data_IF_303890287879
#
_entry.id   IF_303890287879
#
_cell.length_a   1.000
_cell.length_b   1.000
_cell.length_c   1.000
_cell.angle_alpha   90.00
_cell.angle_beta   90.00
_cell.angle_gamma   90.00
#
_symmetry.space_group_name_H-M   'P 1'
#
loop_
_entity.id
_entity.type
_entity.pdbx_description
1 polymer ?
#
# COMPACT_ATOMS: atom_id res chain seq x y z
N UNK A 1 14.89 26.58 -17.68
CA UNK A 1 13.48 25.51 -17.86
C UNK A 1 13.46 25.40 -16.84
N UNK A 2 11.76 25.22 -15.95
CA UNK A 2 11.73 24.18 -14.84
C UNK A 2 12.42 23.10 -14.78
N UNK A 3 13.14 23.23 -13.50
CA UNK A 3 13.93 21.73 -13.03
C UNK A 3 13.09 20.36 -12.81
N UNK A 4 13.13 19.72 -13.68
CA UNK A 4 12.22 18.24 -13.69
C UNK A 4 12.25 18.48 -11.93
N UNK A 5 11.13 17.30 -11.48
CA UNK A 5 10.46 16.50 -10.26
C UNK A 5 10.96 15.17 -10.52
N UNK A 6 11.40 14.15 -10.11
CA UNK A 6 11.85 12.66 -10.17
C UNK A 6 10.43 11.70 -9.09
N UNK A 7 9.96 11.30 -10.25
CA UNK A 7 8.74 10.00 -9.43
C UNK A 7 9.98 8.94 -9.50
N UNK A 8 9.85 8.35 -8.43
CA UNK A 8 10.83 7.06 -8.17
C UNK A 8 9.98 6.03 -8.29
N UNK A 9 9.96 5.18 -9.54
CA UNK A 9 9.50 3.75 -9.81
C UNK A 9 9.61 3.54 -11.67
N UNK A 10 9.02 2.69 -11.78
CA UNK A 10 8.91 1.98 -12.98
C UNK A 10 7.54 2.47 -13.51
N UNK A 11 7.35 3.15 -14.59
CA UNK A 11 5.73 3.69 -15.34
C UNK A 11 4.68 2.89 -14.60
N UNK A 12 4.42 1.84 -14.95
CA UNK A 12 3.66 0.75 -14.50
C UNK A 12 3.28 0.72 -13.31
N UNK A 13 4.62 1.19 -12.10
CA UNK A 13 4.21 1.37 -10.82
C UNK A 13 3.39 2.77 -10.42
N UNK A 14 4.19 4.11 -11.23
CA UNK A 14 3.47 5.38 -10.57
C UNK A 14 2.93 6.36 -11.56
N UNK A 15 2.72 5.76 -12.88
CA UNK A 15 2.42 6.98 -13.64
C UNK A 15 0.60 7.46 -13.50
N UNK A 16 -0.20 6.35 -12.67
CA UNK A 16 -1.04 6.83 -12.08
C UNK A 16 -0.89 8.25 -10.99
N UNK A 17 -0.27 7.77 -10.38
CA UNK A 17 0.23 8.62 -8.98
C UNK A 17 1.09 9.83 -9.24
N UNK A 18 1.65 10.09 -10.58
CA UNK A 18 2.25 10.89 -11.26
C UNK A 18 1.26 11.86 -11.92
N UNK A 19 0.38 11.51 -13.02
CA UNK A 19 -0.06 12.05 -13.48
C UNK A 19 -0.33 13.35 -12.78
N UNK A 20 -1.50 13.46 -11.62
CA UNK A 20 -2.21 14.65 -11.26
C UNK A 20 -0.46 16.14 -11.11
N UNK A 21 0.59 15.79 -11.23
CA UNK A 21 1.61 16.82 -10.79
C UNK A 21 2.25 17.17 -12.74
N UNK A 22 1.96 16.25 -13.67
CA UNK A 22 2.54 16.34 -14.77
C UNK A 22 2.21 17.54 -15.69
N UNK A 23 0.92 18.00 -15.02
CA UNK A 23 0.23 19.59 -15.71
C UNK A 23 1.02 20.67 -15.42
N UNK A 24 1.70 20.82 -13.96
CA UNK A 24 2.32 21.56 -13.00
C UNK A 24 3.68 21.73 -13.15
N UNK A 25 4.31 20.13 -13.49
CA UNK A 25 5.95 20.47 -13.40
C UNK A 25 6.13 19.60 -14.21
N UNK A 26 7.77 19.39 -15.06
CA UNK A 26 8.41 18.28 -15.94
C UNK A 26 8.34 16.91 -15.09
N UNK A 27 7.70 16.34 -14.89
CA UNK A 27 7.67 15.22 -14.36
C UNK A 27 8.32 14.04 -14.87
N UNK A 28 9.52 13.56 -14.11
CA UNK A 28 9.91 12.27 -14.81
C UNK A 28 10.05 10.67 -13.84
N UNK A 29 9.81 9.76 -14.51
CA UNK A 29 9.16 8.39 -13.65
C UNK A 29 10.74 7.73 -13.93
N UNK A 30 11.06 7.30 -13.54
CA UNK A 30 12.62 7.02 -13.41
C UNK A 30 12.72 5.61 -12.13
N UNK A 31 13.80 5.08 -12.76
CA UNK A 31 13.72 4.03 -11.45
C UNK A 31 14.69 4.01 -10.68
N UNK A 32 15.26 3.21 -9.66
CA UNK A 32 15.84 4.36 -8.39
C UNK A 32 16.83 4.70 -8.77
N UNK A 33 17.79 3.53 -9.26
CA UNK A 33 18.98 3.56 -9.76
C UNK A 33 19.33 4.59 -10.69
N UNK A 34 18.26 5.24 -11.54
CA UNK A 34 18.45 6.37 -12.55
C UNK A 34 18.44 7.49 -12.17
N UNK A 35 17.23 7.55 -11.57
CA UNK A 35 17.26 8.80 -10.30
C UNK A 35 18.32 9.06 -9.57
N UNK A 36 19.06 8.48 -8.48
CA UNK A 36 20.23 8.69 -8.41
C UNK A 36 21.76 9.17 -9.12
N UNK A 37 20.86 8.54 -10.26
CA UNK A 37 22.65 9.43 -11.18
C UNK A 37 21.82 10.68 -11.69
N UNK A 38 20.62 10.92 -12.07
CA UNK A 38 20.49 11.93 -12.92
C UNK A 38 20.09 13.58 -11.90
N UNK A 39 19.42 13.17 -10.52
CA UNK A 39 19.20 13.86 -9.77
C UNK A 39 20.45 14.98 -9.23
N UNK A 40 19.73 16.50 -9.17
CA UNK A 40 21.38 17.24 -8.92
C UNK A 40 20.55 17.52 -7.46
N UNK A 41 21.79 18.53 -6.65
CA UNK A 41 21.46 19.30 -5.63
C UNK A 41 20.44 19.37 -5.75
N UNK A 42 19.04 19.94 -4.54
CA UNK A 42 18.20 20.96 -4.60
C UNK A 42 17.22 20.57 -5.47
N UNK A 43 17.01 19.06 -6.20
CA UNK A 43 16.30 18.88 -6.98
C UNK A 43 14.92 18.13 -5.75
N UNK A 44 13.43 17.53 -6.37
CA UNK A 44 12.51 16.71 -5.20
C UNK A 44 12.64 15.52 -5.85
N UNK A 45 12.48 14.75 -5.32
CA UNK A 45 11.91 13.06 -5.67
C UNK A 45 11.34 12.55 -4.28
N UNK A 46 10.13 12.22 -5.29
CA UNK A 46 9.30 11.61 -4.91
C UNK A 46 8.98 9.99 -4.76
N UNK A 47 8.51 9.46 -3.34
CA UNK A 47 8.46 7.94 -3.67
C UNK A 47 6.25 7.63 -3.25
N UNK A 48 6.36 6.39 -4.30
CA UNK A 48 4.79 5.97 -3.57
C UNK A 48 5.41 4.94 -2.75
N UNK A 49 6.39 4.38 -2.61
CA UNK A 49 6.86 3.49 -1.57
C UNK A 49 7.92 3.49 -1.22
N UNK A 50 8.39 3.35 0.20
CA UNK A 50 9.77 3.81 0.68
C UNK A 50 10.14 2.35 1.44
N UNK A 51 9.61 1.24 1.35
CA UNK A 51 9.72 0.04 2.27
C UNK A 51 10.46 -0.84 1.51
N UNK A 52 10.90 -1.01 0.27
CA UNK A 52 11.09 -2.31 -0.52
C UNK A 52 12.79 -1.44 -0.74
N UNK A 53 13.49 -2.65 0.09
CA UNK A 53 15.17 -1.99 -0.75
C UNK A 53 15.86 -1.21 -1.79
N UNK A 54 15.12 -1.74 -3.29
CA UNK A 54 15.51 -0.54 -3.76
C UNK A 54 15.10 0.69 -3.16
N UNK A 55 13.97 1.20 -2.99
CA UNK A 55 13.66 2.32 -2.64
C UNK A 55 14.46 2.94 -1.85
N UNK A 56 15.02 2.73 -0.64
CA UNK A 56 15.75 2.49 0.27
C UNK A 56 17.41 2.84 -0.14
N UNK A 57 17.73 2.47 -0.78
CA UNK A 57 19.49 2.41 -1.45
C UNK A 57 19.10 3.99 -1.65
N UNK A 58 18.49 4.06 -2.98
CA UNK A 58 18.25 5.38 -3.48
C UNK A 58 17.80 6.42 -2.77
N UNK A 59 16.81 6.50 -1.75
CA UNK A 59 16.62 7.81 -0.87
C UNK A 59 17.94 7.81 0.04
N UNK A 60 18.54 6.76 0.74
CA UNK A 60 19.71 7.37 1.69
C UNK A 60 21.07 8.23 0.30
N UNK A 61 21.27 7.99 -0.97
CA UNK A 61 21.77 8.35 -2.14
C UNK A 61 21.32 9.62 -2.22
N UNK A 62 20.12 9.94 -2.32
CA UNK A 62 19.44 11.40 -2.99
C UNK A 62 19.41 12.07 -1.70
N UNK A 63 19.37 11.59 -0.24
CA UNK A 63 19.31 12.82 0.65
C UNK A 63 21.13 13.00 0.77
N UNK A 64 21.86 11.80 0.36
CA UNK A 64 23.32 12.49 0.59
C UNK A 64 23.72 13.77 -0.29
N UNK A 65 23.06 13.72 -1.56
CA UNK A 65 23.13 14.36 -2.52
C UNK A 65 22.12 15.75 -2.11
N UNK A 66 21.48 15.51 -1.42
CA UNK A 66 20.74 17.76 -1.02
C UNK A 66 19.97 17.47 -1.73
N UNK A 67 18.64 16.26 -2.15
CA UNK A 67 17.81 16.43 -2.66
C UNK A 67 16.80 16.22 -1.53
N UNK A 68 15.82 17.42 -1.92
CA UNK A 68 14.31 17.20 -0.81
C UNK A 68 13.53 15.79 -1.42
N UNK A 69 13.18 15.30 -0.57
CA UNK A 69 12.15 13.84 -0.71
C UNK A 69 11.18 13.44 0.48
N UNK A 70 10.46 13.77 -0.43
CA UNK A 70 8.71 13.11 -0.31
C UNK A 70 7.88 11.67 -0.50
N UNK A 71 7.22 11.22 0.72
CA UNK A 71 6.59 9.97 0.61
C UNK A 71 5.43 10.37 0.09
N UNK A 72 4.97 10.24 -0.96
CA UNK A 72 3.14 9.82 -1.13
C UNK A 72 2.31 9.09 -0.93
N UNK A 73 1.47 9.35 -0.12
CA UNK A 73 0.75 7.89 0.48
C UNK A 73 -0.24 7.95 -0.45
N UNK A 74 -0.72 6.87 -0.99
CA UNK A 74 -2.04 6.82 -1.75
C UNK A 74 -2.41 5.27 -1.35
N UNK A 75 -2.46 5.16 -0.70
CA UNK A 75 -2.94 3.72 0.51
C UNK A 75 -3.55 4.08 1.63
N UNK A 76 -4.57 3.21 2.29
CA UNK A 76 -4.67 2.90 3.42
C UNK A 76 -3.73 2.23 4.14
N UNK A 77 -3.14 3.07 5.32
CA UNK A 77 -2.15 2.60 6.48
C UNK A 77 -3.07 1.16 7.31
N UNK A 78 -2.21 0.20 6.71
CA UNK A 78 -3.28 -1.19 7.55
C UNK A 78 -2.59 -2.36 8.76
N UNK A 79 -2.83 -2.37 9.43
CA UNK A 79 -1.88 -3.18 10.31
C UNK A 79 -1.31 -4.08 9.87
N UNK A 80 -2.09 -5.22 9.38
CA UNK A 80 -1.18 -6.57 9.25
C UNK A 80 0.09 -6.62 8.23
N UNK A 81 -0.27 -5.34 7.31
CA UNK A 81 0.78 -4.58 6.47
C UNK A 81 2.20 -4.22 7.06
N UNK A 82 1.79 -3.94 8.52
CA UNK A 82 3.10 -2.75 9.39
C UNK A 82 3.33 -4.01 10.84
N UNK A 83 3.19 -5.08 10.74
CA UNK A 83 2.91 -5.88 12.01
C UNK A 83 2.78 -7.27 11.93
N UNK A 84 2.39 -7.67 10.70
CA UNK A 84 2.21 -9.04 10.51
C UNK A 84 2.89 -9.67 9.21
N UNK A 85 3.71 -8.15 8.43
CA UNK A 85 4.17 -8.86 7.34
C UNK A 85 5.44 -9.51 7.41
N UNK A 86 5.82 -10.71 7.11
CA UNK A 86 6.98 -11.67 7.49
C UNK A 86 8.17 -11.56 6.80
N UNK A 87 8.02 -9.74 6.73
CA UNK A 87 9.40 -9.46 5.96
C UNK A 87 10.02 -9.96 4.48
N UNK A 88 9.20 -9.81 3.40
CA UNK A 88 10.21 -10.72 1.83
C UNK A 88 11.07 -9.44 2.01
N UNK A 89 11.32 -9.00 0.78
CA UNK A 89 11.72 -7.37 0.00
C UNK A 89 11.69 -5.89 0.71
N UNK A 90 10.91 -5.84 1.45
CA UNK A 90 10.26 -4.93 2.50
C UNK A 90 11.33 -4.83 3.37
N UNK A 91 11.21 -3.82 4.44
CA UNK A 91 11.68 -4.09 5.68
C UNK A 91 10.74 -4.59 6.70
N UNK A 92 11.56 -5.42 7.08
CA UNK A 92 11.36 -6.18 8.72
C UNK A 92 9.96 -5.40 9.54
N UNK A 93 10.25 -3.66 9.42
CA UNK A 93 9.37 -2.79 9.91
C UNK A 93 8.69 -1.57 9.05
N UNK A 94 7.50 -2.08 8.07
CA UNK A 94 7.10 -1.88 7.14
C UNK A 94 6.49 -0.46 7.85
N UNK A 95 6.89 0.61 7.10
CA UNK A 95 6.93 2.37 7.95
C UNK A 95 7.43 3.12 8.94
N UNK A 96 8.81 1.95 9.27
CA UNK A 96 9.56 2.60 10.27
C UNK A 96 10.86 2.30 10.49
N UNK A 97 11.81 3.38 10.31
CA UNK A 97 11.64 4.59 10.49
C UNK A 97 11.11 5.30 8.57
N UNK A 98 10.05 5.97 8.87
CA UNK A 98 10.12 6.74 7.46
C UNK A 98 11.65 7.51 7.36
N UNK A 99 11.57 7.34 5.83
CA UNK A 99 12.77 8.08 5.48
C UNK A 99 13.13 9.71 4.72
N UNK A 100 11.73 9.18 4.52
CA UNK A 100 11.39 10.29 3.29
C UNK A 100 11.82 11.77 4.12
N UNK A 101 12.24 13.21 4.20
CA UNK A 101 11.71 14.83 5.03
C UNK A 101 10.71 14.56 4.90
N UNK A 102 9.70 14.41 4.20
CA UNK A 102 8.73 15.03 3.90
C UNK A 102 7.45 13.62 3.57
N UNK A 103 6.03 13.49 4.48
CA UNK A 103 5.06 12.70 4.32
C UNK A 103 4.00 13.17 3.35
N UNK A 104 3.07 12.86 2.31
CA UNK A 104 1.84 13.28 2.26
C UNK A 104 1.18 12.69 2.45
N UNK A 105 0.25 12.65 3.50
CA UNK A 105 -1.32 11.94 4.52
C UNK A 105 -1.71 12.07 3.37
N UNK A 106 -2.93 10.89 3.59
CA UNK A 106 -4.16 10.77 2.72
C UNK A 106 -4.89 11.65 3.85
N UNK A 107 -4.74 11.15 5.29
CA UNK A 107 -6.23 12.10 6.04
C UNK A 107 -5.19 11.83 7.38
N UNK A 108 -6.22 13.36 8.22
CA UNK A 108 -5.39 13.14 9.97
C UNK A 108 -5.69 11.69 10.95
N UNK A 109 -6.35 10.65 10.07
CA UNK A 109 -6.26 9.57 11.14
C UNK A 109 -4.43 8.66 10.67
N UNK A 110 -4.01 8.75 9.50
CA UNK A 110 -3.42 8.17 9.31
C UNK A 110 -1.68 8.71 9.71
N UNK A 111 -1.94 10.54 9.60
CA UNK A 111 -1.10 11.41 10.20
C UNK A 111 -0.65 11.07 11.41
N UNK A 112 -2.16 10.76 12.39
CA UNK A 112 -1.71 10.58 13.89
C UNK A 112 -1.37 9.45 14.00
N UNK A 113 -1.24 8.39 13.24
CA UNK A 113 -0.69 7.16 13.39
C UNK A 113 0.71 6.91 13.45
N UNK A 114 1.13 8.03 11.73
CA UNK A 114 2.83 8.41 11.89
C UNK A 114 3.53 9.44 12.73
N UNK A 115 2.57 10.17 13.64
CA UNK A 115 3.05 10.97 14.39
C UNK A 115 3.13 10.07 15.99
N UNK A 116 2.48 9.15 16.00
CA UNK A 116 2.73 8.22 17.25
C UNK A 116 3.76 7.78 16.98
N UNK A 117 4.29 7.04 15.67
CA UNK A 117 5.51 6.74 15.68
C UNK A 117 7.00 7.41 15.43
N UNK A 118 6.40 8.60 15.99
CA UNK A 118 8.04 9.82 15.95
C UNK A 118 7.58 10.77 15.10
N UNK A 119 7.13 10.41 13.75
CA UNK A 119 6.84 11.34 12.24
C UNK A 119 6.41 12.44 12.52
N UNK A 120 6.29 13.29 13.62
CA UNK A 120 5.46 14.37 14.12
C UNK A 120 5.69 15.63 12.86
N UNK A 121 7.06 16.00 12.21
CA UNK A 121 7.18 16.92 11.58
C UNK A 121 7.39 16.82 10.31
N UNK A 122 7.32 15.44 9.81
CA UNK A 122 7.18 15.09 8.39
C UNK A 122 5.86 15.01 8.25
N UNK A 123 4.63 14.88 8.90
CA UNK A 123 3.19 14.65 8.27
C UNK A 123 3.13 15.94 8.14
N UNK A 124 2.13 15.74 6.22
CA UNK A 124 1.45 17.08 5.42
C UNK A 124 0.38 16.91 5.12
N UNK A 125 -0.88 16.91 5.48
CA UNK A 125 -2.49 16.76 4.90
C UNK A 125 -2.87 17.32 3.79
N UNK A 126 -2.83 15.89 3.10
CA UNK A 126 -2.24 16.10 1.21
C UNK A 126 -4.23 15.76 0.37
N UNK A 127 -4.66 14.36 1.13
CA UNK A 127 -5.42 13.62 0.63
C UNK A 127 -5.05 12.80 -1.13
N UNK A 128 -5.90 12.10 -1.83
CA UNK A 128 -5.53 11.30 -2.75
C UNK A 128 -5.78 12.60 -3.91
N UNK A 129 -4.86 12.81 -4.77
CA UNK A 129 -5.45 13.53 -5.90
C UNK A 129 -5.67 12.93 -7.08
N UNK A 130 -6.09 11.51 -7.27
CA UNK A 130 -7.26 10.51 -7.89
C UNK A 130 -7.81 11.18 -7.44
N UNK A 131 -8.68 11.27 -6.28
CA UNK A 131 -10.36 10.92 -6.22
C UNK A 131 -10.32 12.90 -6.12
N UNK A 132 -9.87 13.52 -6.26
CA UNK A 132 -9.90 15.18 -6.73
C UNK A 132 -11.41 15.19 -7.87
N UNK A 133 -11.47 14.04 -8.92
CA UNK A 133 -12.83 14.32 -9.54
C UNK A 133 -14.31 13.49 -9.14
N UNK A 134 -13.88 12.94 -8.03
CA UNK A 134 -14.88 12.27 -6.93
C UNK A 134 -15.72 13.62 -6.17
N UNK A 135 -15.02 14.41 -6.17
CA UNK A 135 -15.35 15.57 -5.15
C UNK A 135 -17.10 15.79 -5.50
N UNK A 136 -17.99 16.15 -4.70
CA UNK A 136 -18.95 16.75 -5.05
C UNK A 136 -20.09 15.79 -6.03
N UNK A 137 -19.49 14.93 -6.05
CA UNK A 137 -20.40 13.71 -6.51
C UNK A 137 -21.59 13.12 -5.43
N UNK A 138 -23.19 13.38 -6.15
CA UNK A 138 -23.80 12.86 -5.52
C UNK A 138 -23.96 11.07 -5.38
N UNK A 139 -24.60 10.70 -4.42
CA UNK A 139 -24.96 8.85 -4.65
C UNK A 139 -25.39 8.74 -5.66
N UNK A 140 -25.69 7.31 -6.32
CA UNK A 140 -26.39 7.07 -7.23
C UNK A 140 -28.24 7.34 -6.69
N UNK A 141 -29.07 7.54 -7.08
CA UNK A 141 -30.79 7.45 -6.94
C UNK A 141 -30.80 6.10 -8.04
N UNK A 142 -31.32 5.24 -7.13
CA UNK A 142 -31.92 3.78 -7.79
C UNK A 142 -33.90 4.09 -8.01
N UNK A 143 -33.89 3.37 -9.08
CA UNK A 143 -35.31 3.56 -9.37
C UNK A 143 -35.95 2.41 -8.37
N UNK A 144 -37.32 2.66 -8.08
CA UNK A 144 -38.26 1.40 -7.27
C UNK A 144 -38.15 0.42 -7.71
N UNK A 145 -37.82 -0.23 -8.75
CA UNK A 145 -38.23 -1.65 -9.53
C UNK A 145 -36.38 -2.31 -9.12
N UNK A 146 -35.49 -1.17 -9.44
CA UNK A 146 -34.36 -1.56 -9.54
C UNK A 146 -33.50 -2.63 -8.39
N UNK A 147 -33.43 -3.72 -8.04
CA UNK A 147 -32.50 -4.62 -7.43
C UNK A 147 -31.35 -3.71 -6.57
N UNK A 148 -31.22 -3.80 -5.48
CA UNK A 148 -30.65 -3.20 -4.58
C UNK A 148 -28.67 -3.69 -4.89
N UNK A 149 -27.84 -2.85 -5.30
CA UNK A 149 -26.91 -3.20 -5.92
C UNK A 149 -25.55 -3.78 -5.08
N UNK A 150 -25.23 -4.93 -4.32
CA UNK A 150 -24.04 -4.45 -3.32
C UNK A 150 -22.44 -4.86 -4.62
N UNK A 151 -21.59 -3.92 -4.60
CA UNK A 151 -20.20 -3.98 -4.71
C UNK A 151 -19.75 -4.83 -3.54
N UNK A 152 -18.84 -5.74 -4.16
CA UNK A 152 -17.94 -6.88 -3.01
C UNK A 152 -16.55 -6.54 -3.90
N UNK A 153 -15.73 -5.86 -3.06
CA UNK A 153 -14.27 -5.77 -3.46
C UNK A 153 -13.46 -6.19 -2.74
N UNK A 154 -11.77 -6.97 -3.07
CA UNK A 154 -10.87 -6.91 -2.05
C UNK A 154 -9.61 -5.55 -2.43
N UNK A 155 -8.81 -5.18 -1.41
CA UNK A 155 -7.42 -4.74 -1.72
C UNK A 155 -6.73 -5.46 -2.50
N UNK A 156 -5.67 -5.01 -3.29
CA UNK A 156 -5.14 -5.46 -3.82
C UNK A 156 -4.13 -6.86 -3.38
N UNK A 157 -3.97 -6.48 -2.17
CA UNK A 157 -3.45 -7.32 -1.03
C UNK A 157 -4.45 -7.80 0.14
N UNK A 158 -5.39 -8.62 -0.07
CA UNK A 158 -6.11 -9.08 0.93
C UNK A 158 -5.84 -9.64 2.16
N UNK A 159 -4.44 -10.19 2.17
CA UNK A 159 -3.49 -10.83 3.26
C UNK A 159 -2.34 -10.59 2.95
N UNK A 160 -1.66 -11.15 3.74
CA UNK A 160 0.12 -10.63 4.05
C UNK A 160 0.57 -12.22 4.05
N UNK A 161 0.09 -12.97 5.04
CA UNK A 161 0.40 -14.50 5.22
C UNK A 161 -0.67 -15.46 4.18
N UNK A 162 -0.42 -16.57 4.22
CA UNK A 162 -1.33 -17.73 3.89
C UNK A 162 -2.61 -17.92 4.47
N UNK A 163 -2.22 -17.99 5.81
CA UNK A 163 -3.98 -17.86 6.84
C UNK A 163 -4.48 -16.51 6.94
N UNK A 164 -4.04 -15.40 6.30
CA UNK A 164 -4.62 -14.25 6.48
C UNK A 164 -5.42 -14.19 4.86
N UNK A 165 -5.01 -15.00 3.61
CA UNK A 165 -5.71 -14.98 2.78
C UNK A 165 -6.56 -15.92 2.81
N UNK A 166 -6.10 -17.05 3.59
CA UNK A 166 -6.92 -17.81 3.97
C UNK A 166 -8.47 -17.46 4.12
N UNK A 167 -8.00 -16.63 5.60
CA UNK A 167 -9.56 -16.19 5.95
C UNK A 167 -10.22 -15.12 5.11
N UNK A 168 -9.65 -14.31 4.62
CA UNK A 168 -10.16 -13.52 3.79
C UNK A 168 -10.79 -14.26 2.75
N UNK A 169 -10.36 -15.35 1.64
CA UNK A 169 -11.39 -15.84 0.79
C UNK A 169 -12.41 -16.48 1.96
N UNK A 170 -12.13 -16.79 2.81
CA UNK A 170 -14.06 -17.70 3.77
C UNK A 170 -14.76 -16.58 3.74
N UNK A 171 -14.12 -15.28 4.29
CA UNK A 171 -15.05 -13.94 4.79
C UNK A 171 -16.01 -13.75 3.12
N UNK A 172 -15.27 -14.09 2.25
CA UNK A 172 -15.90 -13.93 0.95
C UNK A 172 -16.90 -15.02 0.74
N UNK A 173 -16.57 -16.19 0.83
CA UNK A 173 -17.40 -17.25 0.41
C UNK A 173 -18.88 -17.38 1.74
N UNK A 174 -18.96 -16.61 2.90
CA UNK A 174 -19.25 -16.93 3.61
C UNK A 174 -20.60 -15.84 3.17
N UNK A 175 -20.18 -14.58 2.94
CA UNK A 175 -21.01 -13.67 1.83
C UNK A 175 -21.62 -13.65 0.77
N UNK A 176 -21.26 -14.49 0.16
CA UNK A 176 -21.43 -15.34 -1.25
C UNK A 176 -22.97 -16.18 -0.71
N UNK A 177 -22.28 -17.16 -0.19
CA UNK A 177 -23.40 -18.38 0.06
C UNK A 177 -24.47 -17.35 1.47
N UNK A 178 -24.10 -16.41 1.70
CA UNK A 178 -25.32 -15.50 2.95
C UNK A 178 -26.61 -14.82 1.56
N UNK A 179 -25.58 -14.24 0.42
CA UNK A 179 -26.45 -13.64 -0.90
C UNK A 179 -27.26 -14.10 -0.79
N UNK A 180 -27.05 -15.73 -1.90
CA UNK A 180 -27.37 -16.77 -2.17
C UNK A 180 -28.33 -16.84 -2.09
N UNK A 181 -28.64 -17.23 -0.22
CA UNK A 181 -29.39 -17.88 0.36
C UNK A 181 -30.35 -17.25 0.57
N UNK A 182 -30.08 -15.59 0.74
CA UNK A 182 -30.84 -14.69 0.99
C UNK A 182 -31.32 -13.50 -0.33
N UNK A 183 -31.76 -13.64 -1.17
CA UNK A 183 -31.62 -13.16 -2.56
C UNK A 183 -32.54 -11.72 -2.29
N UNK A 184 -32.96 -11.67 -1.26
CA UNK A 184 -34.12 -10.77 -0.42
C UNK A 184 -33.70 -9.77 0.59
N UNK A 185 -32.98 -8.96 1.08
CA UNK A 185 -33.02 -8.91 2.45
C UNK A 185 -33.83 -7.16 2.94
N UNK A 186 -34.58 -7.43 3.99
CA UNK A 186 -35.45 -6.45 4.30
C UNK A 186 -36.23 -6.30 3.43
N UNK A 187 -36.93 -7.61 2.56
CA UNK A 187 -37.54 -7.08 1.31
C UNK A 187 -37.44 -6.76 0.17
N UNK A 188 -36.33 -5.80 -0.08
CA UNK A 188 -35.41 -5.85 -1.25
C UNK A 188 -34.98 -6.67 -1.73
N UNK A 189 -35.10 -6.74 -3.07
CA UNK A 189 -34.53 -7.50 -4.26
C UNK A 189 -32.62 -7.39 -4.19
N UNK A 190 -31.96 -8.37 -3.76
CA UNK A 190 -30.33 -7.71 -3.79
C UNK A 190 -29.70 -8.84 -5.12
N UNK A 191 -28.87 -7.56 -5.09
CA UNK A 191 -27.89 -8.52 -6.16
C UNK A 191 -26.37 -7.96 -6.05
N UNK A 192 -25.47 -8.70 -6.28
CA UNK A 192 -23.96 -8.43 -6.12
C UNK A 192 -23.15 -8.72 -7.52
N UNK A 193 -22.62 -7.45 -6.86
CA UNK A 193 -21.17 -7.27 -8.34
C UNK A 193 -19.89 -7.55 -7.69
N UNK A 194 -18.75 -8.47 -7.88
CA UNK A 194 -17.53 -8.87 -7.77
C UNK A 194 -16.53 -8.76 -8.37
N UNK A 195 -15.55 -7.84 -7.45
CA UNK A 195 -14.61 -6.98 -7.75
C UNK A 195 -13.39 -7.47 -7.05
N UNK A 196 -12.78 -8.74 -7.06
CA UNK A 196 -11.80 -9.28 -6.01
C UNK A 196 -10.37 -9.67 -7.01
N UNK A 197 -9.43 -9.71 -5.86
CA UNK A 197 -7.99 -9.72 -6.47
C UNK A 197 -7.40 -10.97 -6.42
N UNK A 198 -6.26 -11.29 -7.08
CA UNK A 198 -5.09 -12.30 -6.82
C UNK A 198 -5.77 -13.50 -6.64
N UNK A 199 -7.04 -14.15 -7.89
CA UNK A 199 -7.86 -15.19 -8.19
C UNK A 199 -8.70 -15.77 -7.20
N UNK A 200 -8.96 -14.68 -6.32
CA UNK A 200 -9.86 -15.39 -5.13
C UNK A 200 -11.24 -15.53 -5.82
N UNK A 201 -11.04 -14.84 -6.94
CA UNK A 201 -12.54 -15.23 -7.87
C UNK A 201 -12.73 -16.76 -8.11
N UNK A 202 -11.78 -17.04 -8.78
CA UNK A 202 -11.88 -18.76 -8.61
C UNK A 202 -11.80 -19.99 -7.44
N UNK A 203 -11.27 -18.84 -6.73
CA UNK A 203 -11.71 -20.01 -5.16
C UNK A 203 -13.06 -19.78 -4.24
N UNK A 204 -13.64 -18.53 -4.75
CA UNK A 204 -14.84 -18.20 -4.18
C UNK A 204 -16.02 -18.53 -4.83
N UNK A 205 -15.61 -18.92 -6.26
CA UNK A 205 -15.95 -18.73 -7.05
C UNK A 205 -17.77 -17.74 -7.80
N UNK A 206 -17.06 -16.87 -8.22
CA UNK A 206 -18.00 -15.73 -8.74
C UNK A 206 -17.29 -15.18 -10.07
N UNK A 207 -18.36 -14.81 -10.81
CA UNK A 207 -17.74 -13.72 -11.75
C UNK A 207 -17.09 -12.43 -11.41
N UNK A 208 -15.80 -12.53 -11.79
CA UNK A 208 -14.82 -11.30 -11.67
C UNK A 208 -15.08 -9.63 -12.73
N UNK A 209 -16.04 -8.85 -12.04
CA UNK A 209 -15.72 -7.84 -12.76
C UNK A 209 -14.59 -7.17 -12.85
N UNK A 210 -13.74 -7.42 -12.64
CA UNK A 210 -12.41 -6.52 -12.22
C UNK A 210 -12.02 -6.34 -14.13
N UNK A 211 -12.21 -5.32 -14.44
CA UNK A 211 -11.51 -5.25 -15.80
C UNK A 211 -9.65 -4.56 -15.98
N UNK A 212 -9.93 -3.97 -14.97
CA UNK A 212 -8.31 -2.64 -14.31
C UNK A 212 -8.35 -2.08 -13.04
N UNK A 213 -7.25 -1.86 -12.60
CA UNK A 213 -6.73 -1.41 -11.02
C UNK A 213 -6.22 -0.52 -10.85
N UNK A 214 -6.41 0.45 -11.87
CA UNK A 214 -6.04 2.20 -12.34
C UNK A 214 -6.92 2.90 -11.40
N UNK A 215 -8.34 2.15 -10.85
CA UNK A 215 -9.26 2.66 -9.99
C UNK A 215 -10.43 3.40 -11.27
N UNK A 216 -9.92 4.53 -12.25
CA UNK A 216 -11.26 5.08 -13.28
C UNK A 216 -12.16 3.66 -12.99
N UNK A 217 -11.99 2.56 -13.24
CA UNK A 217 -13.24 1.34 -13.33
C UNK A 217 -14.12 1.82 -12.38
N UNK A 218 -13.71 1.66 -10.86
CA UNK A 218 -13.60 1.70 -9.70
C UNK A 218 -15.04 2.44 -9.65
N UNK A 219 -14.17 4.09 -9.59
CA UNK A 219 -15.04 5.33 -9.87
C UNK A 219 -16.34 5.07 -10.76
N UNK A 220 -16.33 4.63 -12.20
CA UNK A 220 -17.76 4.31 -12.76
C UNK A 220 -18.81 3.45 -12.38
N UNK A 221 -17.93 2.46 -11.42
CA UNK A 221 -18.96 1.05 -10.81
C UNK A 221 -19.30 1.68 -9.55
N UNK A 222 -18.90 2.43 -8.83
CA UNK A 222 -19.62 3.13 -7.05
C UNK A 222 -20.52 3.92 -7.86
N UNK A 223 -20.83 4.42 -9.18
CA UNK A 223 -22.01 5.07 -9.25
C UNK A 223 -23.30 4.39 -10.14
N UNK A 224 -22.83 3.15 -9.91
CA UNK A 224 -24.35 2.08 -10.46
C UNK A 224 -24.43 1.42 -9.34
N UNK A 225 -23.94 1.08 -7.67
CA UNK A 225 -23.71 0.46 -6.85
C UNK A 225 -24.76 1.17 -5.82
N UNK A 226 -25.30 0.34 -4.92
CA UNK A 226 -26.47 1.28 -3.97
C UNK A 226 -25.21 1.08 -2.56
N UNK A 227 -24.46 -0.39 -2.22
CA UNK A 227 -23.61 -0.73 -1.24
C UNK A 227 -22.38 -1.07 -1.31
N UNK A 228 -21.37 -0.58 -0.65
CA UNK A 228 -19.80 -1.43 -1.03
C UNK A 228 -19.72 -2.25 0.45
N UNK A 229 -19.07 -3.55 0.14
CA UNK A 229 -18.58 -4.35 1.06
C UNK A 229 -17.18 -4.46 0.57
N UNK A 230 -16.21 -4.61 1.24
CA UNK A 230 -14.76 -4.85 1.24
C UNK A 230 -14.18 -5.02 2.31
N UNK A 231 -13.01 -5.52 1.80
CA UNK A 231 -11.41 -5.32 2.67
C UNK A 231 -10.73 -4.26 3.10
N UNK A 232 -10.02 -4.31 3.86
CA UNK A 232 -9.67 -2.97 4.00
C UNK A 232 -8.80 -2.54 2.79
N UNK A 233 -9.25 -1.54 2.42
CA UNK A 233 -8.67 -0.74 0.85
C UNK A 233 -9.16 0.72 0.92
N UNK A 234 -8.60 1.28 0.21
CA UNK A 234 -8.37 3.05 -0.19
C UNK A 234 -9.93 3.13 -1.05
N UNK A 235 -10.43 1.92 -1.44
CA UNK A 235 -11.80 1.49 -2.14
C UNK A 235 -12.85 1.99 -1.44
N UNK A 236 -12.64 2.00 0.29
CA UNK A 236 -13.31 1.99 1.38
C UNK A 236 -13.58 3.92 1.37
N UNK A 237 -12.44 4.50 1.01
CA UNK A 237 -12.66 6.16 1.06
C UNK A 237 -13.67 6.87 0.06
N UNK A 238 -12.86 5.95 -1.31
CA UNK A 238 -13.55 6.27 -2.81
C UNK A 238 -15.27 6.18 -2.46
N UNK A 239 -15.67 4.77 -1.72
CA UNK A 239 -17.17 4.44 -1.41
C UNK A 239 -17.59 5.64 -0.63
N UNK A 240 -16.93 6.10 0.41
CA UNK A 240 -17.61 6.52 1.53
C UNK A 240 -17.87 8.57 0.44
N UNK A 241 -16.68 8.54 0.13
CA UNK A 241 -16.49 10.26 -0.72
C UNK A 241 -17.61 10.26 -1.37
N UNK A 242 -18.82 8.95 -2.19
CA UNK A 242 -19.75 9.26 -3.19
C UNK A 242 -21.02 8.95 -2.46
N UNK A 243 -20.57 8.92 -1.05
CA UNK A 243 -21.85 8.97 -0.07
C UNK A 243 -22.26 7.57 0.13
N UNK A 244 -21.19 6.36 -0.29
CA UNK A 244 -22.41 5.16 -0.39
C UNK A 244 -22.00 4.17 0.73
N UNK A 245 -22.98 3.79 1.34
CA UNK A 245 -22.45 3.05 2.66
C UNK A 245 -21.68 2.20 2.28
N UNK A 246 -20.40 1.85 3.21
CA UNK A 246 -19.64 0.70 3.32
C UNK A 246 -19.25 0.36 4.26
N UNK A 247 -19.38 -1.07 3.89
CA UNK A 247 -18.96 -2.02 5.37
C UNK A 247 -17.57 -2.68 5.05
N UNK A 248 -16.59 -3.12 6.17
CA UNK A 248 -15.20 -3.49 6.18
C UNK A 248 -15.41 -4.72 6.31
N UNK A 249 -15.04 -5.91 5.60
CA UNK A 249 -15.34 -7.52 5.78
C UNK A 249 -13.90 -7.61 6.14
N UNK A 250 -13.67 -7.84 7.43
CA UNK A 250 -12.24 -8.12 7.96
C UNK A 250 -12.70 -9.49 8.92
N UNK A 251 -12.43 -10.67 8.62
CA UNK A 251 -12.49 -11.73 9.43
C UNK A 251 -10.70 -12.28 10.18
N UNK A 252 -9.88 -11.07 10.22
CA UNK A 252 -8.84 -11.25 10.92
C UNK A 252 -8.72 -11.05 12.18
N UNK A 253 -9.96 -9.56 12.60
CA UNK A 253 -9.91 -8.98 14.00
C UNK A 253 -8.79 -8.20 14.18
N UNK A 254 -8.63 -7.46 13.51
CA UNK A 254 -7.30 -6.55 13.71
C UNK A 254 -7.48 -4.88 13.74
N UNK A 255 -6.51 -4.53 14.51
CA UNK A 255 -6.92 -2.50 14.42
C UNK A 255 -7.27 -2.83 13.00
N UNK A 256 -8.19 -1.55 13.15
CA UNK A 256 -8.15 -0.81 11.76
C UNK A 256 -8.03 0.82 11.57
N UNK A 257 -6.53 1.30 11.43
CA UNK A 257 -6.33 2.46 11.02
C UNK A 257 -7.41 3.38 10.19
N UNK A 258 -7.88 2.84 9.66
CA UNK A 258 -9.12 3.27 8.64
C UNK A 258 -10.46 2.89 8.80
N UNK A 259 -11.29 2.88 9.98
CA UNK A 259 -12.60 2.09 10.09
C UNK A 259 -13.21 2.60 9.34
N UNK A 260 -14.80 1.65 9.78
CA UNK A 260 -15.90 1.68 8.49
C UNK A 260 -17.12 2.33 9.59
N UNK A 261 -18.44 2.49 9.46
CA UNK A 261 -19.63 2.69 10.19
C UNK A 261 -20.42 1.10 10.11
N UNK A 262 -19.93 0.43 9.37
CA UNK A 262 -20.23 -1.31 9.48
C UNK A 262 -19.09 -2.12 9.29
N UNK A 263 -19.00 -2.91 10.63
CA UNK A 263 -17.62 -4.07 10.13
C UNK A 263 -18.72 -5.22 10.28
N UNK A 264 -18.08 -6.19 9.29
CA UNK A 264 -18.18 -7.63 9.52
C UNK A 264 -17.02 -8.43 9.80
N UNK A 265 -16.56 -8.84 11.05
CA UNK A 265 -15.75 -9.31 11.57
C UNK A 265 -16.32 -11.25 11.77
N UNK A 266 -17.08 -11.49 11.16
CA UNK A 266 -17.45 -12.84 11.04
C UNK A 266 -19.70 -12.88 10.50
N UNK A 267 -19.44 -14.11 10.58
CA UNK A 267 -20.65 -14.61 9.44
C UNK A 267 -21.94 -14.38 10.07
N UNK A 268 -21.92 -14.15 11.34
CA UNK A 268 -23.40 -13.87 12.37
C UNK A 268 -23.41 -12.54 11.80
N UNK A 269 -22.61 -11.22 11.49
CA UNK A 269 -22.72 -10.33 11.03
C UNK A 269 -23.45 -10.05 9.98
N UNK A 270 -23.57 -10.86 9.09
CA UNK A 270 -24.21 -10.37 7.58
C UNK A 270 -25.56 -10.00 7.59
N UNK A 271 -26.25 -10.70 8.72
CA UNK A 271 -27.51 -10.78 8.98
C UNK A 271 -28.02 -9.32 9.24
N UNK A 272 -27.46 -8.51 10.24
CA UNK A 272 -27.68 -6.88 10.62
C UNK A 272 -27.03 -5.74 9.74
N UNK A 273 -25.93 -6.21 9.04
CA UNK A 273 -24.98 -5.34 8.60
C UNK A 273 -25.66 -5.11 7.12
N UNK A 274 -26.18 -6.07 6.66
CA UNK A 274 -26.59 -5.81 4.84
C UNK A 274 -27.95 -5.74 5.24
N UNK A 275 -28.49 -6.04 6.55
CA UNK A 275 -29.57 -5.01 6.58
C UNK A 275 -29.84 -3.36 6.77
N UNK A 276 -29.18 -3.19 7.28
CA UNK A 276 -28.74 -1.70 7.23
C UNK A 276 -27.98 -1.01 6.28
N UNK A 277 -27.32 -1.85 5.03
CA UNK A 277 -26.13 -1.19 4.37
C UNK A 277 -27.54 -1.14 3.27
N UNK A 278 -28.77 -1.99 3.38
CA UNK A 278 -30.11 -1.77 2.18
C UNK A 278 -30.96 -0.36 2.58
N UNK A 279 -31.01 -0.38 4.15
CA UNK A 279 -31.76 0.54 4.92
C UNK A 279 -30.84 1.98 5.96
N UNK A 280 -29.81 2.09 5.67
CA UNK A 280 -29.10 2.52 6.25
C UNK A 280 -29.62 3.73 7.22
N UNK A 281 -29.37 3.58 8.32
CA UNK A 281 -29.65 4.59 9.68
C UNK A 281 -28.83 5.83 9.60
N UNK A 282 -29.77 6.78 9.73
CA UNK A 282 -29.29 8.31 9.45
C UNK A 282 -28.26 8.46 10.02
N UNK A 283 -28.25 8.07 11.33
CA UNK A 283 -26.82 8.30 12.66
C UNK A 283 -25.62 7.65 11.64
N UNK A 284 -25.66 6.53 11.36
CA UNK A 284 -24.29 5.53 10.90
C UNK A 284 -24.05 6.34 9.90
N UNK A 285 -24.61 6.75 8.37
CA UNK A 285 -24.29 7.65 7.83
C UNK A 285 -23.20 9.06 7.80
N UNK A 286 -24.11 9.34 9.16
CA UNK A 286 -23.72 10.78 9.17
C UNK A 286 -22.02 10.24 9.89
N UNK A 287 -22.38 9.68 10.73
CA UNK A 287 -21.10 8.49 11.27
C UNK A 287 -19.71 8.28 10.27
N UNK A 288 -20.59 7.73 9.22
CA UNK A 288 -19.72 7.34 8.16
C UNK A 288 -18.93 8.83 7.30
N UNK A 289 -19.39 9.73 7.14
CA UNK A 289 -19.14 11.03 6.89
C UNK A 289 -18.08 11.43 7.96
N UNK A 290 -18.20 11.55 9.15
CA UNK A 290 -17.26 11.88 9.88
C UNK A 290 -15.87 11.04 10.21
N UNK A 291 -16.12 9.59 9.59
CA UNK A 291 -15.02 8.54 9.27
C UNK A 291 -14.46 9.11 8.08
N UNK A 292 -15.15 9.66 6.97
CA UNK A 292 -14.15 9.89 6.21
C UNK A 292 -13.57 11.09 6.08
N UNK A 293 -13.90 12.09 6.88
CA UNK A 293 -12.69 13.84 6.78
C UNK A 293 -11.95 13.22 7.66
N UNK A 294 -12.37 12.24 9.14
CA UNK A 294 -10.90 11.85 9.79
C UNK A 294 -10.01 10.96 8.80
N UNK A 295 -10.45 10.57 8.28
CA UNK A 295 -9.43 8.91 7.13
C UNK A 295 -8.59 9.69 5.72
N UNK A 296 -9.74 10.66 5.14
CA UNK A 296 -8.91 11.18 4.20
C UNK A 296 -9.31 13.12 4.11
N UNK A 297 -8.34 13.71 3.93
CA UNK A 297 -8.20 15.05 3.74
C UNK A 297 -9.15 15.30 2.06
N UNK A 298 -10.65 15.96 2.29
CA UNK A 298 -11.08 16.36 0.92
C UNK A 298 -12.19 17.56 1.37
N UNK A 299 -11.29 18.22 1.77
CA UNK A 299 -12.29 19.94 2.02
C UNK A 299 -11.69 20.39 0.58
N UNK A 300 -11.06 20.11 0.23
CA UNK A 300 -11.06 20.57 -1.75
C UNK A 300 -10.08 19.61 -2.56
N UNK A 301 -9.52 20.26 -3.44
CA UNK A 301 -8.60 19.10 -4.38
C UNK A 301 -6.97 18.87 -3.60
N UNK A 302 -7.21 17.49 -3.31
CA UNK A 302 -5.73 17.23 -3.04
C UNK A 302 -4.74 17.40 -3.98
N UNK A 303 -4.79 17.55 -5.60
CA UNK A 303 -3.98 18.04 -6.15
C UNK A 303 -3.31 19.54 -6.38
N UNK A 304 -4.17 20.11 -5.30
CA UNK A 304 -3.51 21.60 -5.03
C UNK A 304 -2.55 21.74 -4.12
N UNK A 305 -3.01 21.10 -2.69
CA UNK A 305 -2.10 21.07 -1.85
C UNK A 305 -0.66 20.04 -2.35
N UNK A 306 -0.74 18.73 -2.95
CA UNK A 306 0.43 18.50 -3.41
C UNK A 306 1.36 19.27 -4.10
N UNK A 307 0.56 19.99 -5.45
CA UNK A 307 1.37 20.54 -5.82
C UNK A 307 2.32 21.64 -4.97
N UNK A 308 1.59 22.41 -4.35
CA UNK A 308 1.61 23.42 -3.26
C UNK A 308 3.08 22.67 -2.59
N UNK A 309 2.69 22.12 -1.44
CA UNK A 309 3.77 20.95 -0.88
C UNK A 309 4.95 20.97 -1.72
N UNK A 310 5.12 19.99 -2.39
CA UNK A 310 6.45 20.13 -3.63
C UNK A 310 6.86 21.68 -3.77
N UNK A 311 6.43 22.82 -4.65
CA UNK A 311 6.71 23.83 -4.44
C UNK A 311 6.88 24.49 -3.78
N UNK A 312 6.64 24.42 -2.70
CA UNK A 312 7.45 24.55 -1.16
C UNK A 312 8.59 23.61 -0.60
N UNK A 313 8.56 22.79 -0.76
CA UNK A 313 10.12 21.66 -0.89
C UNK A 313 11.38 22.20 -1.70
N UNK A 314 10.81 22.82 -3.20
CA UNK A 314 11.68 22.88 -4.38
C UNK A 314 12.67 24.31 -3.55
N UNK A 315 11.62 25.10 -3.06
CA UNK A 315 11.90 26.29 -2.59
C UNK A 315 13.41 26.10 -1.80
N UNK A 316 13.01 25.07 -0.39
CA UNK A 316 13.64 25.10 0.28
C UNK A 316 15.16 24.42 0.67
N UNK A 317 14.75 23.45 -0.83
CA UNK A 317 16.10 22.61 -0.79
C UNK A 317 16.70 23.64 -1.98
N UNK A 318 16.37 24.46 -2.90
CA UNK A 318 17.16 25.62 -3.63
C UNK A 318 18.06 26.18 -2.85
N UNK A 319 17.49 26.90 -2.04
CA UNK A 319 18.04 28.06 -1.03
C UNK A 319 18.68 27.00 -0.14
N UNK A 320 18.69 25.97 0.40
CA UNK A 320 19.97 25.39 1.25
C UNK A 320 21.08 25.15 0.39
N UNK A 321 21.03 24.77 -0.83
CA UNK A 321 22.12 24.51 -1.71
C UNK A 321 22.62 25.60 -2.26
N UNK A 322 21.91 26.56 -2.36
CA UNK A 322 22.39 27.80 -2.96
C UNK A 322 23.30 28.64 -1.95
N UNK A 323 22.93 28.43 -0.15
CA UNK A 323 23.46 29.03 0.78
C UNK A 323 24.54 28.11 1.47
N UNK A 324 24.77 26.92 0.95
CA UNK A 324 25.59 25.83 1.43
C UNK A 324 25.43 24.85 2.73
N UNK A 325 23.90 25.41 3.21
CA UNK A 325 23.75 24.87 4.55
C UNK A 325 22.53 23.77 4.59
N UNK A 326 22.41 23.14 5.81
CA UNK A 326 21.43 21.90 5.88
C UNK A 326 20.83 21.81 4.69
N UNK A 327 19.74 20.77 4.70
CA UNK A 327 18.68 20.97 4.05
C UNK A 327 17.45 20.68 4.99
N UNK A 328 16.81 21.37 5.51
CA UNK A 328 16.11 21.14 6.90
C UNK A 328 14.14 21.54 6.44
N UNK A 329 13.57 20.95 6.65
CA UNK A 329 12.05 21.44 6.63
C UNK A 329 11.26 21.97 7.74
N UNK A 330 10.63 23.36 7.83
CA UNK A 330 9.59 23.30 8.89
C UNK A 330 9.07 22.51 9.31
N UNK A 331 8.52 21.71 10.55
CA UNK A 331 7.67 20.86 11.26
C UNK A 331 6.20 20.75 10.09
N UNK A 332 5.47 21.60 9.83
CA UNK A 332 4.14 21.95 8.84
C UNK A 332 4.58 23.15 7.45
N UNK A 333 4.73 22.18 6.17
CA UNK A 333 4.84 23.13 4.87
C UNK A 333 3.12 23.84 4.78
N UNK A 334 2.34 22.83 4.92
CA UNK A 334 1.05 23.37 3.96
C UNK A 334 -0.09 23.98 4.89
N UNK A 335 0.36 23.98 6.62
CA UNK A 335 -0.48 24.62 7.27
C UNK A 335 -0.04 25.79 7.84
N UNK A 336 -0.61 26.81 8.23
CA UNK A 336 -0.24 27.88 9.12
C UNK A 336 0.36 27.68 9.91
N UNK A 337 1.21 28.34 10.71
CA UNK A 337 1.77 28.61 12.01
C UNK A 337 0.85 27.90 13.10
N UNK A 338 -0.49 28.79 13.16
CA UNK A 338 -1.61 28.78 13.92
C UNK A 338 -2.26 27.63 14.01
N UNK A 339 -2.46 26.23 13.13
CA UNK A 339 -2.48 25.14 13.82
C UNK A 339 -2.16 24.68 14.84
N UNK A 340 -3.12 24.33 15.97
CA UNK A 340 -2.27 24.15 17.09
C UNK A 340 -1.51 22.52 16.73
N UNK A 341 -1.20 22.26 16.16
CA UNK A 341 -0.68 20.80 15.41
C UNK A 341 1.01 20.81 16.09
N UNK A 342 1.17 20.63 17.16
CA UNK A 342 2.00 20.18 18.21
C UNK A 342 1.14 19.82 19.70
N UNK A 343 0.17 19.02 19.53
CA UNK A 343 -0.12 18.29 20.67
C UNK A 343 0.90 17.61 21.68
N UNK A 344 1.44 17.46 22.48
CA UNK A 344 2.81 16.91 22.86
C UNK A 344 2.34 15.95 23.14
N UNK A 345 3.06 14.94 21.91
CA UNK A 345 2.67 13.31 21.96
C UNK A 345 3.84 12.74 22.66
N UNK A 346 3.61 11.83 23.62
CA UNK A 346 4.31 11.14 23.89
C UNK A 346 4.94 9.99 22.72
N UNK A 347 6.40 10.35 22.76
CA UNK A 347 6.52 9.06 21.50
C UNK A 347 6.52 7.96 21.61
N UNK A 348 6.17 6.83 20.39
CA UNK A 348 6.33 5.41 20.66
C UNK A 348 7.45 4.95 21.62
N UNK A 349 7.14 4.12 22.84
CA UNK A 349 8.10 3.19 23.66
C UNK A 349 8.82 2.24 23.16
N UNK A 350 9.33 2.47 22.52
CA UNK A 350 9.87 1.10 21.53
C UNK A 350 10.16 -0.01 22.31
N UNK A 351 10.95 0.39 23.45
CA UNK A 351 10.99 -0.81 24.61
C UNK A 351 9.73 -1.29 25.07
N UNK A 352 9.13 -0.69 24.98
CA UNK A 352 7.13 -1.08 25.74
C UNK A 352 6.75 -2.24 24.71
N UNK A 353 7.04 -1.10 23.28
CA UNK A 353 6.25 -2.23 21.63
C UNK A 353 7.12 -3.70 21.57
N UNK A 354 8.55 -3.14 21.87
CA UNK A 354 9.51 -4.46 21.29
C UNK A 354 10.39 -4.98 22.35
N UNK A 355 10.06 -5.53 23.94
CA UNK A 355 10.37 -5.80 24.42
C UNK A 355 11.43 -6.93 24.34
N UNK A 356 12.58 -6.73 24.65
CA UNK A 356 13.90 -7.63 24.78
C UNK A 356 14.55 -7.19 23.07
N UNK A 357 13.96 -6.59 22.05
CA UNK A 357 14.42 -6.78 21.41
C UNK A 357 15.71 -5.51 21.16
N UNK A 358 16.76 -5.98 20.97
CA UNK A 358 18.38 -5.46 21.25
C UNK A 358 18.66 -4.32 19.79
N UNK A 359 17.58 -4.67 18.90
CA UNK A 359 17.67 -3.31 17.82
C UNK A 359 17.30 -1.78 18.37
N UNK A 360 16.39 -1.98 19.04
CA UNK A 360 15.62 -0.69 19.97
C UNK A 360 16.71 0.04 21.17
N UNK A 361 17.58 -0.88 21.70
CA UNK A 361 18.06 -0.95 22.88
C UNK A 361 19.47 0.07 22.26
N UNK A 362 19.79 0.02 21.53
CA UNK A 362 21.04 0.75 20.28
C UNK A 362 20.64 2.23 20.50
N UNK A 363 20.49 2.98 21.46
CA UNK A 363 20.95 4.98 21.42
C UNK A 363 22.80 4.92 21.31
N UNK A 364 23.28 3.73 20.81
CA UNK A 364 25.13 3.95 20.79
C UNK A 364 25.08 4.56 19.29
N UNK A 365 25.34 5.56 18.82
CA UNK A 365 25.59 5.91 17.95
C UNK A 365 26.83 4.95 17.13
N UNK A 366 28.13 4.53 17.83
CA UNK A 366 29.15 4.24 17.51
C UNK A 366 28.86 2.61 16.98
N UNK A 367 27.80 2.02 18.19
CA UNK A 367 27.47 0.95 17.56
C UNK A 367 26.98 0.47 16.85
N UNK A 368 25.94 1.34 16.19
CA UNK A 368 25.20 1.33 15.06
C UNK A 368 25.88 1.76 13.56
N UNK A 369 27.03 2.30 14.19
CA UNK A 369 28.20 2.64 12.84
C UNK A 369 28.89 1.40 12.57
N UNK A 370 29.39 0.85 14.20
CA UNK A 370 29.95 -0.96 13.63
C UNK A 370 29.20 -1.80 13.19
N UNK A 371 27.87 -1.92 13.68
CA UNK A 371 27.12 -2.83 13.33
C UNK A 371 26.78 -2.52 11.67
N UNK A 372 26.70 -1.30 11.36
CA UNK A 372 26.22 -1.05 9.41
C UNK A 372 28.01 -1.54 8.74
N UNK A 373 28.75 -0.95 9.73
CA UNK A 373 30.02 -1.73 8.97
C UNK A 373 30.31 -3.20 8.66
N UNK A 374 30.02 -3.88 9.73
CA UNK A 374 30.11 -5.12 9.78
C UNK A 374 29.11 -5.70 8.84
N UNK A 375 28.13 -5.44 8.64
CA UNK A 375 26.76 -5.52 7.72
C UNK A 375 26.81 -5.19 6.23
N UNK A 376 27.62 -4.22 6.19
CA UNK A 376 28.28 -4.06 4.77
C UNK A 376 29.49 -4.74 4.73
N UNK A 377 30.51 -5.04 5.45
CA UNK A 377 31.38 -5.99 5.12
C UNK A 377 30.65 -7.52 4.81
N UNK A 378 29.95 -8.23 5.43
CA UNK A 378 29.00 -9.13 5.11
C UNK A 378 28.43 -9.21 3.98
N UNK A 379 27.99 -8.40 3.46
CA UNK A 379 27.34 -8.06 2.43
C UNK A 379 28.00 -8.27 1.15
N UNK A 380 29.42 -7.49 1.14
CA UNK A 380 30.82 -7.27 0.36
C UNK A 380 31.12 -8.95 0.29
N UNK A 381 31.37 -9.36 1.11
CA UNK A 381 31.63 -10.62 1.26
C UNK A 381 30.65 -11.57 0.66
N UNK A 382 29.22 -11.80 1.17
CA UNK A 382 28.21 -12.28 0.42
C UNK A 382 28.37 -12.47 -1.49
N UNK A 383 28.17 -11.21 -2.09
CA UNK A 383 28.29 -10.74 -3.13
C UNK A 383 29.24 -11.41 -4.04
N UNK A 384 31.03 -11.52 -3.64
CA UNK A 384 32.05 -11.74 -3.79
C UNK A 384 31.68 -13.59 -4.02
N UNK A 385 31.07 -13.99 -3.13
CA UNK A 385 30.64 -15.08 -3.23
C UNK A 385 29.65 -15.48 -4.31
N UNK A 386 28.51 -14.57 -4.56
CA UNK A 386 27.72 -14.95 -5.26
C UNK A 386 28.34 -15.06 -6.60
N UNK A 387 29.58 -14.00 -7.08
CA UNK A 387 30.38 -13.57 -8.11
C UNK A 387 30.93 -14.87 -8.45
N UNK A 388 31.39 -15.41 -7.67
CA UNK A 388 32.60 -16.66 -7.56
C UNK A 388 31.92 -17.87 -8.26
N UNK A 389 30.33 -17.96 -7.48
CA UNK A 389 29.29 -18.86 -7.89
C UNK A 389 29.04 -18.99 -9.62
N UNK A 390 29.10 -17.50 -10.28
CA UNK A 390 28.71 -17.41 -11.14
C UNK A 390 29.73 -17.53 -12.15
N UNK A 391 30.94 -16.66 -11.51
CA UNK A 391 32.27 -17.45 -12.54
C UNK A 391 32.29 -19.12 -12.51
N UNK A 392 32.09 -19.84 -11.55
CA UNK A 392 32.50 -21.01 -11.43
C UNK A 392 30.96 -22.00 -12.42
N UNK A 393 30.04 -21.10 -12.46
CA UNK A 393 29.06 -21.73 -13.24
C UNK A 393 28.97 -21.60 -14.85
N UNK A 394 29.44 -20.71 -14.90
CA UNK A 394 30.46 -20.29 -16.57
C UNK A 394 31.13 -21.01 -17.07
N UNK A 395 31.90 -21.40 -16.20
CA UNK A 395 33.00 -21.96 -16.49
C UNK A 395 32.90 -23.56 -16.45
N UNK A 396 31.77 -24.27 -15.82
CA UNK A 396 30.91 -25.90 -15.96
C UNK A 396 30.43 -25.48 -17.47
N UNK A 397 29.66 -24.28 -17.69
CA UNK A 397 29.32 -24.54 -18.55
C UNK A 397 29.28 -24.40 -20.05
N UNK A 398 30.77 -23.71 -19.82
CA UNK A 398 32.36 -23.63 -20.97
C UNK A 398 32.44 -24.91 -21.12
N UNK A 399 32.96 -25.75 -19.90
CA UNK A 399 33.39 -27.32 -20.23
C UNK A 399 33.09 -28.24 -20.76
N UNK A 400 31.67 -28.24 -20.59
CA UNK A 400 30.42 -28.65 -21.00
C UNK A 400 30.06 -28.45 -22.46
N UNK A 401 30.24 -27.18 -23.03
CA UNK A 401 30.58 -26.99 -24.51
C UNK A 401 31.32 -27.69 -25.24
N UNK A 402 32.35 -27.58 -24.80
CA UNK A 402 34.09 -28.28 -25.36
C UNK A 402 34.00 -29.88 -25.70
N UNK A 403 33.22 -30.52 -24.40
CA UNK A 403 33.04 -31.93 -24.31
C UNK A 403 32.24 -32.51 -25.31
N UNK A 404 31.07 -31.51 -25.80
CA UNK A 404 29.91 -31.73 -26.60
C UNK A 404 28.69 -32.63 -25.66
N UNK A 405 29.30 -32.23 -24.43
CA UNK A 405 28.04 -32.73 -23.01
C UNK A 405 26.89 -31.84 -22.88
N UNK A 406 26.69 -30.65 -23.84
CA UNK A 406 25.68 -29.47 -23.61
C UNK A 406 24.10 -30.05 -24.00
N UNK A 407 24.00 -30.94 -24.85
CA UNK A 407 23.14 -31.48 -25.02
C UNK A 407 22.36 -32.54 -24.39
N UNK A 408 23.04 -33.30 -23.42
CA UNK A 408 23.05 -34.30 -22.30
C UNK A 408 23.01 -33.38 -21.05
N UNK A 409 23.62 -33.06 -21.09
CA UNK A 409 23.25 -31.68 -19.73
C UNK A 409 21.95 -30.75 -19.76
N UNK A 410 21.70 -30.24 -21.28
CA UNK A 410 19.81 -29.72 -20.68
C UNK A 410 19.06 -30.54 -21.11
N UNK A 411 19.31 -31.70 -21.76
CA UNK A 411 18.43 -33.41 -21.45
C UNK A 411 18.61 -33.57 -20.11
N UNK A 412 19.43 -33.09 -19.48
CA UNK A 412 19.49 -33.82 -17.69
C UNK A 412 18.60 -33.19 -16.91
N UNK A 413 19.13 -31.39 -16.86
CA UNK A 413 18.35 -30.23 -16.38
C UNK A 413 16.94 -30.30 -16.86
N UNK A 414 16.65 -30.58 -18.00
CA UNK A 414 15.03 -30.92 -18.53
C UNK A 414 14.28 -32.16 -17.48
N UNK A 415 15.10 -33.13 -17.55
CA UNK A 415 13.98 -34.49 -16.95
C UNK A 415 14.17 -33.88 -15.06
N UNK A 416 15.95 -33.16 -14.77
CA UNK A 416 15.61 -33.06 -13.26
C UNK A 416 14.35 -31.68 -13.12
N UNK A 417 14.07 -30.89 -13.80
CA UNK A 417 13.08 -29.51 -13.66
C UNK A 417 11.99 -30.43 -13.87
N UNK A 418 11.44 -31.48 -14.56
CA UNK A 418 10.19 -32.21 -14.75
C UNK A 418 10.03 -33.32 -13.09
N UNK A 419 11.01 -33.67 -12.96
CA UNK A 419 11.08 -34.50 -11.62
C UNK A 419 10.65 -33.48 -9.99
N UNK A 420 11.17 -32.34 -9.89
CA UNK A 420 11.07 -31.53 -9.21
C UNK A 420 9.86 -30.81 -9.60
N UNK A 421 9.61 -30.27 -10.80
CA UNK A 421 7.85 -30.04 -10.74
C UNK A 421 7.04 -30.92 -10.52
N UNK A 422 7.75 -32.30 -10.77
CA UNK A 422 6.72 -33.66 -10.08
C UNK A 422 6.57 -33.79 -8.69
N UNK A 423 7.17 -33.41 -8.22
CA UNK A 423 7.17 -33.83 -6.43
C UNK A 423 6.97 -32.58 -5.73
N UNK A 424 6.90 -31.33 -6.50
CA UNK A 424 6.39 -29.92 -6.03
C UNK A 424 4.63 -30.20 -6.30
N UNK A 425 3.97 -30.66 -7.60
CA UNK A 425 2.75 -31.18 -7.97
C UNK A 425 2.20 -32.53 -7.01
N UNK A 426 3.12 -33.09 -6.59
CA UNK A 426 2.43 -33.97 -5.95
C UNK A 426 2.52 -34.09 -4.56
N UNK A 427 3.32 -32.95 -3.99
CA UNK A 427 2.96 -32.28 -2.06
C UNK A 427 1.38 -30.90 -2.59
N UNK A 428 1.07 -31.14 -4.05
CA UNK A 428 0.31 -30.28 -3.95
C UNK A 428 -1.48 -31.36 -4.41
N UNK A 429 -1.18 -32.79 -3.78
CA UNK A 429 -2.47 -33.24 -4.50
C UNK A 429 -3.45 -33.13 -3.51
N UNK A 430 -4.80 -32.85 -3.74
CA UNK A 430 -5.48 -32.64 -2.38
C UNK A 430 -6.36 -34.22 -2.12
N UNK A 431 -5.94 -35.01 -2.44
CA UNK A 431 -5.95 -36.45 -1.79
C UNK A 431 -5.91 -36.73 -0.56
N UNK A 432 -4.07 -36.67 -0.76
CA UNK A 432 -3.58 -36.49 0.69
C UNK A 432 -3.75 -36.55 1.98
N UNK A 433 -4.37 -34.96 2.00
CA UNK A 433 -5.47 -34.58 3.06
C UNK A 433 -6.59 -35.44 3.67
N UNK A 434 -6.88 -35.56 2.95
CA UNK A 434 -8.48 -36.98 3.13
C UNK A 434 -7.84 -38.81 4.16
N UNK A 435 -6.36 -38.64 3.95
CA UNK A 435 -5.75 -39.60 4.79
C UNK A 435 -5.57 -39.39 6.55
N UNK A 436 -5.31 -38.36 6.71
CA UNK A 436 -4.44 -38.02 7.81
C UNK A 436 -6.10 -36.60 9.11
N UNK A 437 -7.54 -37.20 8.53
CA UNK A 437 -8.16 -36.98 9.29
C UNK A 437 -9.23 -38.49 9.57
#
# INVERSE_FOLDING_TARGET
MPRPIYYVGTPAEVAHHARPLMDAFDVRIEEPQDVVRHAQPGDVCLFFNEFLNRFRVAHHELVRKRCATLYAIDGILEWRSMWEFPGGDACLWTGRPILSHKIACVGRSQARIFESWGHGRECELVGIPRFDALLGRSPRKRAAEEPFTILVLTAKWPGFTEEQVHRASQSLKDLKSYLERNPTIGGMPVKSVWRITQGLEAEVGVDNTLKDTTGQDLAAMLQQVDAVVTTPSTAMLEGMLQGVPVALLDYNNCPHYVPAAWNITANEHFQQALAELVSPPPAKLHYQQHLLHDGLECTGPARSRLVELVERMDSIAKRAVAEGTELTFPARLLQGANDPATADFTPLDHDRIFPGSALFDMNDALRLQLEVSDLRQAMAAANHKIAHQRDTLEWVEHQLAQKGLRQKVRRFQQKAGRVVRRLVNRTSDPKDEKRAA
#
